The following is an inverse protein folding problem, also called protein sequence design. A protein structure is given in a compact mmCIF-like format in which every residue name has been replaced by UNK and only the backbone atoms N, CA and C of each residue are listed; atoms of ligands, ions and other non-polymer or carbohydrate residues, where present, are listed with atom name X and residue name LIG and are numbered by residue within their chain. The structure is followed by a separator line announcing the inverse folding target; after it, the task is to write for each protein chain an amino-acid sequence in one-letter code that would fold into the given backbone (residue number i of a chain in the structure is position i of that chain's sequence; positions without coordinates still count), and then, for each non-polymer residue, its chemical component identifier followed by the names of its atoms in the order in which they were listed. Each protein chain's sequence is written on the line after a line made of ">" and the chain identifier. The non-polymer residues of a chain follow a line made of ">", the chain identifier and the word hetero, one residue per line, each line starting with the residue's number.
data_IF_977937166531
#
_entry.id   IF_977937166531
#
_cell.length_a   1.000
_cell.length_b   1.000
_cell.length_c   1.000
_cell.angle_alpha   90.00
_cell.angle_beta   90.00
_cell.angle_gamma   90.00
#
_symmetry.space_group_name_H-M   'P 1'
#
loop_
_entity.id
_entity.type
_entity.pdbx_description
1 polymer ?
#
# COMPACT_ATOMS: atom_id res chain seq x y z
N UNK A 1 18.16 12.22 48.59
CA UNK A 1 18.65 12.47 46.95
C UNK A 1 17.35 12.26 46.39
N UNK A 2 16.78 13.52 45.54
CA UNK A 2 15.09 13.54 45.23
C UNK A 2 15.90 12.84 43.97
N UNK A 3 14.82 12.00 43.75
CA UNK A 3 14.59 10.86 42.36
C UNK A 3 14.01 11.72 40.69
N UNK A 4 14.72 11.86 39.83
CA UNK A 4 14.33 12.91 38.62
C UNK A 4 13.68 11.84 37.83
N UNK A 5 12.00 11.50 38.06
CA UNK A 5 11.82 10.45 36.78
C UNK A 5 11.92 11.36 35.76
N UNK A 6 12.41 11.01 34.75
CA UNK A 6 12.09 11.77 33.10
C UNK A 6 11.26 10.99 32.71
N UNK A 7 9.84 11.32 32.29
CA UNK A 7 9.26 11.28 31.46
C UNK A 7 9.65 11.14 30.31
N UNK A 8 8.85 9.87 29.39
CA UNK A 8 9.33 9.69 28.05
C UNK A 8 9.52 11.43 27.16
N UNK A 9 10.15 11.25 26.45
CA UNK A 9 10.88 12.51 25.84
C UNK A 9 9.74 12.31 24.65
N UNK A 10 9.54 14.12 24.32
CA UNK A 10 8.21 14.67 23.85
C UNK A 10 8.14 14.22 22.12
N UNK A 11 9.11 13.47 21.74
CA UNK A 11 8.96 12.82 19.80
C UNK A 11 8.04 11.43 20.06
N UNK A 12 7.73 11.23 20.88
CA UNK A 12 6.88 9.72 21.15
C UNK A 12 5.59 10.40 20.42
N UNK A 13 5.32 10.39 19.07
CA UNK A 13 4.17 10.80 17.90
C UNK A 13 2.77 10.46 18.70
N UNK A 14 2.69 11.79 19.48
CA UNK A 14 0.92 11.84 19.62
C UNK A 14 0.55 11.15 18.56
N UNK A 15 -0.12 9.72 18.29
CA UNK A 15 -1.15 9.31 16.83
C UNK A 15 -2.19 10.39 16.91
N UNK A 16 -2.25 11.20 15.61
CA UNK A 16 -3.41 12.23 14.88
C UNK A 16 -4.59 11.31 15.53
N UNK A 17 -5.28 12.56 16.21
CA UNK A 17 -6.93 12.33 16.26
C UNK A 17 -7.86 11.48 15.52
N UNK A 18 -8.43 11.03 15.04
CA UNK A 18 -9.67 10.51 14.40
C UNK A 18 -9.55 11.58 13.36
N UNK A 19 -9.86 12.72 13.96
CA UNK A 19 -10.59 13.98 13.01
C UNK A 19 -9.51 14.31 12.29
N UNK A 20 -8.14 14.43 12.97
CA UNK A 20 -7.30 14.91 12.11
C UNK A 20 -6.63 14.10 11.20
N UNK A 21 -7.05 12.97 11.01
CA UNK A 21 -6.22 11.75 10.15
C UNK A 21 -7.11 12.06 9.19
N UNK A 22 -8.91 12.43 9.45
CA UNK A 22 -9.84 12.23 8.11
C UNK A 22 -9.51 13.40 7.62
N UNK A 23 -9.16 14.59 8.37
CA UNK A 23 -9.20 15.55 7.14
C UNK A 23 -7.78 15.64 6.75
N UNK A 24 -6.38 15.07 6.99
CA UNK A 24 -5.38 15.18 5.80
C UNK A 24 -5.85 14.00 5.08
N UNK A 25 -6.55 13.16 5.25
CA UNK A 25 -6.93 12.42 4.41
C UNK A 25 -7.58 12.99 3.20
N UNK A 26 -8.82 14.21 2.96
CA UNK A 26 -10.01 14.62 2.56
C UNK A 26 -8.68 15.49 1.68
N UNK A 27 -8.10 15.98 2.12
CA UNK A 27 -7.17 17.25 1.48
C UNK A 27 -5.96 16.19 0.41
N UNK A 28 -5.45 15.04 0.59
CA UNK A 28 -4.96 14.62 -0.06
C UNK A 28 -5.56 13.84 -1.25
N UNK A 29 -6.87 13.41 -1.48
CA UNK A 29 -7.58 13.09 -2.04
C UNK A 29 -8.24 14.13 -2.95
N UNK A 30 -8.81 15.42 -2.15
CA UNK A 30 -8.61 16.62 -3.26
C UNK A 30 -7.41 16.94 -4.05
N UNK A 31 -6.05 16.76 -3.70
CA UNK A 31 -5.08 17.56 -4.05
C UNK A 31 -4.93 16.15 -5.58
N UNK A 32 -5.26 15.15 -4.88
CA UNK A 32 -4.82 13.88 -6.06
C UNK A 32 -5.30 13.85 -7.10
N UNK A 33 -6.96 14.66 -7.32
CA UNK A 33 -8.16 14.62 -8.19
C UNK A 33 -7.78 15.94 -9.06
N UNK A 34 -7.06 17.03 -8.71
CA UNK A 34 -6.56 18.06 -9.28
C UNK A 34 -5.40 17.66 -9.99
N UNK A 35 -4.33 16.82 -10.04
CA UNK A 35 -3.94 16.72 -10.40
C UNK A 35 -3.80 15.27 -11.63
N UNK A 36 -5.08 14.59 -10.90
CA UNK A 36 -5.32 13.32 -11.76
C UNK A 36 -5.84 14.15 -12.98
N UNK A 37 -6.57 14.55 -12.95
CA UNK A 37 -7.94 16.01 -14.16
C UNK A 37 -6.91 16.62 -14.72
N UNK A 38 -5.76 17.17 -14.58
CA UNK A 38 -4.79 17.79 -15.21
C UNK A 38 -4.43 17.24 -16.13
N UNK A 39 -3.98 15.87 -15.86
CA UNK A 39 -3.07 15.34 -16.59
C UNK A 39 -3.52 14.07 -17.77
N UNK A 40 -4.59 14.52 -17.85
CA UNK A 40 -5.51 12.90 -18.37
C UNK A 40 -6.36 14.08 -19.76
N UNK A 41 -7.00 13.52 -20.27
CA UNK A 41 -8.09 13.88 -21.97
C UNK A 41 -9.40 13.66 -21.26
N UNK A 42 -10.27 14.72 -21.65
CA UNK A 42 -11.65 14.77 -21.23
C UNK A 42 -11.87 13.20 -21.19
N UNK A 43 -12.52 13.04 -22.18
CA UNK A 43 -13.18 11.74 -22.39
C UNK A 43 -12.53 10.24 -21.00
N UNK A 44 -11.47 10.40 -21.24
CA UNK A 44 -11.30 9.89 -19.64
C UNK A 44 -11.67 9.99 -18.38
N UNK A 45 -11.70 11.15 -18.06
CA UNK A 45 -11.72 12.08 -17.07
C UNK A 45 -13.03 11.34 -16.73
N UNK A 46 -14.21 12.01 -17.88
CA UNK A 46 -15.84 11.53 -17.53
C UNK A 46 -16.22 9.94 -17.55
N UNK A 47 -15.32 8.97 -17.76
CA UNK A 47 -15.15 7.67 -17.56
C UNK A 47 -14.67 7.67 -16.50
N UNK A 48 -13.37 8.87 -15.64
CA UNK A 48 -12.93 8.49 -14.23
C UNK A 48 -14.52 8.69 -13.20
N UNK A 49 -15.32 9.64 -13.63
CA UNK A 49 -16.23 10.40 -12.35
C UNK A 49 -17.14 9.01 -13.02
N UNK A 50 -17.62 8.65 -13.95
CA UNK A 50 -18.52 7.52 -13.72
C UNK A 50 -17.97 6.20 -13.16
N UNK A 51 -16.43 5.88 -13.10
CA UNK A 51 -16.25 4.78 -12.27
C UNK A 51 -16.44 5.21 -10.86
N UNK A 52 -15.52 6.63 -10.37
CA UNK A 52 -15.85 6.72 -8.87
C UNK A 52 -17.45 6.50 -8.47
N UNK A 53 -18.16 7.30 -9.19
CA UNK A 53 -20.05 7.34 -9.10
C UNK A 53 -20.41 5.92 -8.96
N UNK A 54 -19.68 4.83 -9.83
CA UNK A 54 -20.26 3.37 -9.46
C UNK A 54 -19.68 2.85 -8.18
N UNK A 55 -18.55 3.37 -7.64
CA UNK A 55 -17.94 2.59 -6.20
C UNK A 55 -18.25 3.77 -5.33
N UNK A 56 -18.64 4.85 -5.41
CA UNK A 56 -19.19 5.41 -4.07
C UNK A 56 -19.86 4.79 -2.85
N UNK A 57 -20.80 3.70 -3.51
CA UNK A 57 -21.30 2.85 -2.10
C UNK A 57 -20.42 2.09 -1.46
N UNK A 58 -18.99 2.30 -1.75
CA UNK A 58 -17.75 1.18 -1.31
C UNK A 58 -17.49 2.22 0.05
N UNK A 59 -17.58 3.40 0.42
CA UNK A 59 -17.33 4.05 1.76
C UNK A 59 -16.86 3.00 3.13
N UNK A 60 -18.00 2.56 3.21
CA UNK A 60 -18.17 1.23 4.69
C UNK A 60 -17.51 0.58 4.39
N UNK A 61 -16.73 0.08 3.32
CA UNK A 61 -15.97 -1.36 2.84
C UNK A 61 -14.52 -1.27 3.98
N UNK A 62 -14.34 -2.72 4.07
CA UNK A 62 -13.38 -3.06 5.49
C UNK A 62 -11.86 -2.58 5.09
N UNK A 63 -12.10 -2.70 3.35
CA UNK A 63 -10.54 -2.48 2.97
C UNK A 63 -10.31 -0.63 2.59
N UNK A 64 -11.29 -0.24 2.60
CA UNK A 64 -11.38 1.45 2.56
C UNK A 64 -11.05 1.97 3.86
N UNK A 65 -11.61 1.11 5.24
CA UNK A 65 -11.07 1.86 6.62
C UNK A 65 -10.32 2.89 7.34
N UNK A 66 -9.07 2.45 6.84
CA UNK A 66 -7.44 3.00 7.12
C UNK A 66 -7.35 3.86 5.83
N UNK A 67 -7.78 3.41 4.36
CA UNK A 67 -7.52 4.41 3.36
C UNK A 67 -8.76 4.24 2.35
N UNK A 68 -9.32 5.39 2.07
CA UNK A 68 -10.34 5.65 1.17
C UNK A 68 -10.08 5.52 -0.17
N UNK A 69 -10.04 4.13 -0.42
CA UNK A 69 -9.32 3.79 -1.50
C UNK A 69 -9.90 3.94 -2.84
N UNK A 70 -11.63 3.87 -2.94
CA UNK A 70 -12.77 3.97 -3.58
C UNK A 70 -13.10 5.79 -3.76
N UNK A 71 -12.04 6.57 -3.61
CA UNK A 71 -11.72 7.97 -3.18
C UNK A 71 -10.66 8.48 -3.99
N UNK A 72 -9.88 7.73 -4.36
CA UNK A 72 -8.37 7.94 -4.58
C UNK A 72 -8.17 7.83 -6.62
N UNK A 73 -8.81 9.05 -6.83
CA UNK A 73 -8.54 9.19 -8.99
C UNK A 73 -7.75 8.78 -9.33
N UNK A 74 -6.24 8.18 -8.85
CA UNK A 74 -4.82 7.76 -9.07
C UNK A 74 -5.70 6.10 -9.23
N UNK A 75 -6.12 5.89 -8.17
CA UNK A 75 -6.32 4.47 -8.14
C UNK A 75 -7.09 4.39 -9.15
N UNK A 76 -8.28 4.28 -8.81
CA UNK A 76 -9.70 4.17 -9.93
C UNK A 76 -8.86 4.50 -11.23
N UNK A 77 -8.05 5.10 -11.75
CA UNK A 77 -8.01 5.49 -13.42
C UNK A 77 -6.72 4.39 -14.05
N UNK A 78 -5.98 3.75 -12.62
CA UNK A 78 -5.56 2.31 -13.07
C UNK A 78 -6.61 1.01 -13.07
N UNK A 79 -7.95 0.64 -12.54
CA UNK A 79 -8.32 0.10 -12.74
C UNK A 79 -8.90 0.22 -14.20
N UNK A 80 -9.43 1.62 -14.34
CA UNK A 80 -10.52 1.85 -15.59
C UNK A 80 -9.16 1.61 -17.04
N UNK A 81 -8.08 2.15 -17.09
CA UNK A 81 -7.09 1.86 -18.17
C UNK A 81 -6.86 0.40 -18.08
N UNK A 82 -6.85 -0.72 -17.35
CA UNK A 82 -6.49 -1.74 -16.67
C UNK A 82 -7.83 -3.03 -17.47
N UNK A 83 -8.71 -2.30 -18.06
CA UNK A 83 -10.12 -2.57 -18.36
C UNK A 83 -10.58 -1.82 -19.43
N UNK A 84 -9.34 -1.16 -20.46
CA UNK A 84 -9.64 -0.42 -21.86
C UNK A 84 -10.58 0.64 -21.80
N UNK A 85 -11.05 1.08 -20.27
CA UNK A 85 -11.63 2.13 -20.17
C UNK A 85 -13.07 1.86 -20.39
N UNK A 86 -13.47 0.37 -20.16
CA UNK A 86 -14.92 -0.34 -19.67
C UNK A 86 -15.08 0.52 -18.20
N UNK A 87 -15.97 1.13 -17.69
CA UNK A 87 -16.40 1.32 -16.18
C UNK A 87 -16.92 0.34 -16.10
N UNK A 88 -17.79 -0.53 -16.17
CA UNK A 88 -18.54 -1.76 -16.01
C UNK A 88 -17.28 -2.55 -15.29
N UNK A 89 -16.64 -3.10 -16.26
CA UNK A 89 -15.36 -4.16 -15.95
C UNK A 89 -14.27 -3.72 -14.95
N UNK A 90 -14.18 -2.41 -14.92
CA UNK A 90 -13.37 -1.84 -14.02
C UNK A 90 -13.47 -1.72 -12.67
N UNK A 91 -15.36 -1.42 -12.33
CA UNK A 91 -15.83 -1.31 -11.16
C UNK A 91 -15.85 -2.48 -10.79
N UNK A 92 -16.14 -3.88 -11.29
CA UNK A 92 -16.28 -5.21 -11.27
C UNK A 92 -14.78 -6.22 -10.53
N UNK A 93 -13.58 -5.37 -11.13
CA UNK A 93 -12.16 -5.82 -10.73
C UNK A 93 -12.11 -5.35 -9.38
N UNK A 94 -12.34 -3.71 -9.30
CA UNK A 94 -11.99 -3.08 -8.21
C UNK A 94 -12.54 -3.77 -7.08
N UNK A 95 -14.22 -3.80 -7.32
CA UNK A 95 -14.98 -4.82 -5.72
C UNK A 95 -13.97 -6.10 -5.24
N UNK A 96 -13.80 -6.84 -6.84
CA UNK A 96 -12.91 -8.21 -6.34
C UNK A 96 -11.93 -7.60 -5.31
N UNK A 97 -10.66 -6.25 -6.29
CA UNK A 97 -9.39 -6.30 -5.07
C UNK A 97 -10.17 -5.86 -3.68
N UNK A 98 -11.24 -5.60 -3.52
CA UNK A 98 -10.96 -4.79 -2.29
C UNK A 98 -11.87 -6.41 -1.19
N UNK A 99 -12.38 -6.96 -2.01
CA UNK A 99 -13.33 -8.00 -1.12
C UNK A 99 -12.10 -9.33 -0.89
N UNK A 100 -11.15 -9.13 -1.95
CA UNK A 100 -9.49 -10.11 -1.81
C UNK A 100 -8.71 -9.17 -0.74
N UNK A 101 -8.47 -8.04 -1.01
CA UNK A 101 -7.61 -7.14 0.38
C UNK A 101 -8.23 -7.05 1.35
N UNK A 102 -9.78 -7.55 2.05
CA UNK A 102 -10.21 -7.45 2.98
C UNK A 102 -9.87 -8.71 3.69
N UNK A 103 -10.69 -10.09 2.83
CA UNK A 103 -10.56 -11.58 3.04
C UNK A 103 -9.25 -11.91 3.55
N UNK A 104 -7.79 -11.35 2.82
CA UNK A 104 -6.62 -11.58 3.24
C UNK A 104 -6.01 -11.01 4.06
N UNK A 105 -6.51 -9.50 4.78
CA UNK A 105 -6.41 -8.87 5.73
C UNK A 105 -5.14 -8.76 5.60
N UNK A 106 -4.95 -8.12 4.35
CA UNK A 106 -3.11 -7.59 3.83
C UNK A 106 -2.75 -6.04 4.54
N UNK A 107 -3.61 -5.47 5.11
CA UNK A 107 -2.95 -4.00 5.74
C UNK A 107 -2.85 -4.51 7.07
N UNK A 108 -2.99 -5.29 8.18
CA UNK A 108 -2.46 -5.89 9.19
C UNK A 108 -1.42 -6.80 9.00
N UNK A 109 -1.20 -8.16 7.99
CA UNK A 109 -0.38 -8.65 7.90
C UNK A 109 1.22 -7.81 7.35
N UNK A 110 0.94 -7.07 6.58
CA UNK A 110 1.77 -6.33 5.83
C UNK A 110 2.54 -5.59 7.11
N UNK A 111 1.74 -4.77 7.92
CA UNK A 111 2.55 -4.03 9.58
C UNK A 111 3.25 -5.19 10.16
N UNK A 112 2.16 -6.26 10.76
CA UNK A 112 3.00 -7.07 11.59
C UNK A 112 4.08 -8.26 10.62
N UNK A 113 4.46 -8.10 9.55
CA UNK A 113 5.43 -8.46 8.81
C UNK A 113 6.74 -7.62 8.82
N UNK A 114 6.17 -6.25 8.92
CA UNK A 114 7.04 -5.05 8.98
C UNK A 114 7.75 -4.88 10.07
N UNK A 115 7.14 -5.62 11.51
CA UNK A 115 7.66 -5.15 12.51
C UNK A 115 8.67 -6.85 13.15
N UNK A 116 8.04 -7.73 12.59
CA UNK A 116 8.50 -9.28 12.67
C UNK A 116 10.40 -8.81 11.95
N UNK A 117 10.23 -8.43 10.91
CA UNK A 117 11.44 -8.05 9.95
C UNK A 117 12.38 -7.34 10.76
N UNK A 118 11.54 -5.84 11.28
CA UNK A 118 12.93 -4.94 12.19
C UNK A 118 13.30 -5.71 13.39
N UNK A 119 12.51 -6.39 13.85
CA UNK A 119 12.86 -6.55 15.11
C UNK A 119 13.86 -8.18 14.96
N UNK A 120 13.83 -8.87 13.82
CA UNK A 120 14.69 -9.87 13.34
C UNK A 120 14.89 -10.92 14.54
N UNK A 121 13.49 -11.42 15.66
CA UNK A 121 13.11 -12.12 16.34
C UNK A 121 12.76 -13.34 15.83
N UNK A 122 12.21 -14.05 14.56
CA UNK A 122 11.78 -14.71 14.13
C UNK A 122 12.78 -15.64 13.27
N UNK A 123 12.91 -16.74 12.67
CA UNK A 123 13.73 -17.30 12.39
C UNK A 123 13.69 -17.13 10.69
N UNK A 124 12.72 -16.86 10.07
CA UNK A 124 12.36 -16.42 8.81
C UNK A 124 12.43 -14.83 8.79
N UNK A 125 12.22 -13.94 9.52
CA UNK A 125 12.58 -12.92 9.32
C UNK A 125 14.39 -12.72 8.87
N UNK A 126 14.75 -13.50 9.93
CA UNK A 126 16.54 -13.98 10.10
C UNK A 126 17.27 -14.09 8.61
N UNK A 127 16.34 -15.18 7.96
CA UNK A 127 16.71 -16.14 7.16
C UNK A 127 16.51 -15.11 5.68
N UNK A 128 15.47 -14.28 5.61
CA UNK A 128 15.37 -13.33 4.62
C UNK A 128 16.20 -12.00 4.61
N UNK A 129 16.83 -11.57 6.01
CA UNK A 129 17.41 -10.68 5.98
C UNK A 129 18.99 -10.90 5.45
N UNK A 130 19.49 -12.33 5.91
CA UNK A 130 20.45 -12.64 4.90
C UNK A 130 20.48 -13.39 3.74
N UNK A 131 19.26 -14.08 3.15
CA UNK A 131 19.17 -14.57 2.12
C UNK A 131 18.40 -14.11 1.36
N UNK A 132 17.53 -12.86 1.35
CA UNK A 132 17.39 -12.51 0.25
C UNK A 132 17.56 -11.82 -0.83
N UNK A 133 16.98 -11.99 -1.72
CA UNK A 133 17.86 -10.97 -3.28
C UNK A 133 16.98 -10.10 -3.84
N UNK A 134 16.30 -9.45 -3.30
CA UNK A 134 15.83 -8.03 -3.43
C UNK A 134 15.87 -6.77 -2.12
N UNK A 135 15.35 -6.07 -3.03
CA UNK A 135 15.82 -4.59 -2.13
C UNK A 135 15.38 -3.48 -2.57
N UNK A 136 14.73 -2.42 -2.04
CA UNK A 136 14.59 -0.96 -2.51
C UNK A 136 15.72 -0.29 -2.57
N UNK A 137 16.14 0.27 -3.66
CA UNK A 137 17.74 0.77 -3.36
C UNK A 137 17.68 2.76 -3.88
N UNK A 138 16.56 2.98 -4.01
CA UNK A 138 15.59 4.30 -3.57
C UNK A 138 14.85 4.56 -4.56
N UNK A 139 15.49 6.15 -5.69
CA UNK A 139 14.34 6.29 -6.35
C UNK A 139 14.95 6.39 -7.69
N UNK A 140 14.28 6.23 -9.10
CA UNK A 140 14.84 6.91 -9.96
C UNK A 140 14.98 8.46 -10.04
N UNK A 141 15.50 9.18 -11.15
CA UNK A 141 15.25 10.53 -11.81
C UNK A 141 13.82 10.83 -12.33
N UNK A 142 13.15 10.32 -11.72
CA UNK A 142 11.44 10.95 -12.03
C UNK A 142 10.93 10.55 -10.71
N UNK A 143 11.56 10.16 -9.35
CA UNK A 143 11.02 9.94 -8.00
C UNK A 143 10.33 8.57 -8.23
N UNK A 144 10.47 7.57 -9.04
CA UNK A 144 10.04 6.06 -8.85
C UNK A 144 10.76 5.26 -8.31
N UNK A 145 10.31 4.68 -7.13
CA UNK A 145 10.70 3.25 -6.24
C UNK A 145 11.41 2.37 -7.41
N UNK A 146 12.87 2.38 -6.74
CA UNK A 146 13.16 1.31 -7.24
C UNK A 146 13.35 0.06 -6.66
N UNK A 147 12.64 -1.47 -7.06
CA UNK A 147 12.82 -2.62 -6.79
C UNK A 147 13.78 -3.61 -7.29
N UNK A 148 14.87 -3.79 -7.03
CA UNK A 148 16.16 -4.43 -7.48
C UNK A 148 15.18 -6.24 -7.32
N UNK A 149 15.26 -6.97 -8.28
CA UNK A 149 15.69 -8.41 -7.66
C UNK A 149 16.90 -9.22 -8.82
N UNK A 150 17.69 -9.67 -7.50
CA UNK A 150 18.63 -10.01 -8.09
C UNK A 150 18.19 -12.31 -7.99
N UNK A 151 17.49 -12.36 -9.06
CA UNK A 151 16.87 -13.64 -8.87
C UNK A 151 18.22 -14.67 -10.07
N UNK A 152 19.29 -14.37 -10.35
CA UNK A 152 20.68 -15.38 -10.58
C UNK A 152 21.16 -16.11 -9.52
N UNK A 153 20.72 -15.25 -8.60
CA UNK A 153 21.73 -15.38 -6.95
C UNK A 153 20.77 -16.01 -6.19
N UNK A 154 19.25 -16.12 -6.49
CA UNK A 154 18.37 -16.90 -5.36
C UNK A 154 18.79 -18.05 -5.49
N UNK A 155 17.72 -18.55 -4.44
CA UNK A 155 17.97 -20.20 -4.03
C UNK A 155 16.49 -20.13 -3.88
N UNK A 156 15.39 -20.17 -4.77
CA UNK A 156 13.79 -20.31 -4.61
C UNK A 156 13.82 -21.67 -3.79
N UNK A 157 13.80 -22.47 -4.37
CA UNK A 157 14.14 -23.81 -3.73
C UNK A 157 14.02 -23.86 -1.74
N UNK A 158 15.26 -23.52 -1.49
CA UNK A 158 15.41 -23.30 -0.27
C UNK A 158 14.98 -22.34 0.36
N UNK A 159 14.10 -20.57 -0.10
CA UNK A 159 13.85 -19.88 0.48
C UNK A 159 12.54 -20.57 0.47
N UNK A 160 11.87 -20.94 -0.36
CA UNK A 160 10.15 -21.96 0.01
C UNK A 160 10.36 -22.82 0.67
N UNK A 161 11.37 -23.97 0.99
CA UNK A 161 11.23 -24.90 1.87
C UNK A 161 11.48 -24.17 3.61
N UNK A 162 11.98 -22.86 3.56
CA UNK A 162 12.68 -22.42 5.11
C UNK A 162 11.63 -21.74 5.53
N UNK A 163 11.12 -20.88 4.44
CA UNK A 163 10.49 -19.98 5.31
C UNK A 163 8.75 -20.14 4.63
N UNK A 164 8.36 -21.28 3.48
CA UNK A 164 6.71 -21.55 3.22
C UNK A 164 6.35 -20.19 2.29
N UNK A 165 5.90 -20.56 1.40
CA UNK A 165 4.81 -19.64 0.61
C UNK A 165 4.08 -18.67 0.64
N UNK A 166 3.39 -18.16 1.77
CA UNK A 166 2.96 -17.62 2.51
C UNK A 166 3.73 -16.39 3.01
N UNK A 167 4.74 -16.70 3.53
CA UNK A 167 6.14 -15.79 4.04
C UNK A 167 6.45 -15.08 2.63
N UNK A 168 6.83 -15.85 1.65
CA UNK A 168 7.58 -14.80 0.08
C UNK A 168 6.37 -14.45 -0.27
N UNK A 169 4.93 -14.48 -0.06
CA UNK A 169 3.98 -13.94 -0.84
C UNK A 169 3.51 -12.60 0.21
N UNK A 170 3.50 -12.42 1.42
CA UNK A 170 3.54 -11.99 2.12
C UNK A 170 4.92 -10.59 2.16
N UNK A 171 6.00 -11.06 2.09
CA UNK A 171 7.03 -10.19 1.47
C UNK A 171 7.17 -9.12 0.30
N UNK A 172 6.75 -10.02 -0.34
CA UNK A 172 6.12 -9.90 -2.08
C UNK A 172 5.51 -8.57 -1.76
N UNK A 173 4.34 -9.08 -1.23
CA UNK A 173 3.07 -7.98 -0.90
C UNK A 173 3.48 -6.91 -0.24
N UNK A 174 4.67 -6.87 1.02
CA UNK A 174 4.90 -5.61 1.94
C UNK A 174 5.62 -4.83 0.78
N UNK A 175 6.31 -5.25 -0.10
CA UNK A 175 7.18 -4.38 -1.48
C UNK A 175 6.09 -3.82 -1.83
N UNK A 176 5.49 -4.21 -2.54
CA UNK A 176 4.57 -3.36 -3.13
C UNK A 176 3.55 -2.66 -2.58
N UNK A 177 3.06 -2.68 -1.06
CA UNK A 177 2.48 -1.65 -0.25
C UNK A 177 3.86 -0.31 -0.11
N UNK A 178 5.14 -0.66 -0.09
CA UNK A 178 5.95 0.45 0.55
C UNK A 178 5.84 0.96 -0.30
N UNK A 179 6.40 0.37 -2.19
CA UNK A 179 6.91 1.38 -3.19
C UNK A 179 5.13 1.89 -3.63
N UNK A 180 3.96 1.47 -3.04
CA UNK A 180 2.79 2.25 -3.21
C UNK A 180 2.74 3.30 -2.78
N UNK A 181 3.35 3.45 -1.47
CA UNK A 181 3.04 4.55 0.08
C UNK A 181 4.04 5.64 -0.60
N UNK A 182 5.40 4.89 -1.19
CA UNK A 182 6.38 5.97 -1.55
C UNK A 182 5.93 7.08 -2.30
N UNK A 183 4.76 6.38 -3.38
CA UNK A 183 4.32 7.18 -4.60
C UNK A 183 3.22 8.37 -4.47
N UNK A 184 3.10 8.55 -2.69
CA UNK A 184 1.72 9.48 -2.73
C UNK A 184 2.25 10.50 -2.21
#
# INVERSE_FOLDING_TARGET
>A
GLGCELGPPAWQALEPSSICRRQSQELFVSDEWAIVSQSIEQDELERLCKLRDAVANLDGHPACAERPLNRQGQTLLRFLRGRGGDVAKAADMFRKSLDWRASFDIDRKVRDWHDELAEGRSRKARLLKRYGTDSLLGVDKAGVPIWLMRLSVSDPAGLQRELGSDALLLHSLSKMEDMHEHLR
#
